data_IF_911297092899
#
_entry.id   IF_911297092899
#
_cell.length_a   1.000
_cell.length_b   1.000
_cell.length_c   1.000
_cell.angle_alpha   90.00
_cell.angle_beta   90.00
_cell.angle_gamma   90.00
#
_symmetry.space_group_name_H-M   'P 1'
#
loop_
_entity.id
_entity.type
_entity.pdbx_description
1 polymer ?
#
# COMPACT_ATOMS: atom_id res chain seq x y z
N UNK A 1 23.24 11.95 11.23
CA UNK A 1 22.12 11.89 11.94
C UNK A 1 22.60 12.26 13.63
N UNK A 2 21.55 12.94 14.09
CA UNK A 2 21.95 14.09 15.90
C UNK A 2 21.66 12.63 16.40
N UNK A 3 22.73 11.90 17.55
CA UNK A 3 21.89 11.04 18.45
C UNK A 3 21.71 11.83 19.90
N UNK A 4 21.03 11.36 20.83
CA UNK A 4 20.45 11.68 21.97
C UNK A 4 21.89 11.22 22.65
N UNK A 5 22.45 10.20 22.58
CA UNK A 5 23.67 9.93 23.47
C UNK A 5 25.29 9.52 22.32
N UNK A 6 26.49 9.94 23.52
CA UNK A 6 27.21 9.22 23.02
C UNK A 6 27.54 7.40 22.89
N UNK A 7 26.61 6.83 23.51
CA UNK A 7 26.89 5.57 23.35
C UNK A 7 25.92 4.80 21.95
N UNK A 8 24.97 6.00 21.72
CA UNK A 8 23.99 5.46 20.17
C UNK A 8 24.92 5.92 19.16
N UNK A 9 25.94 7.46 19.51
CA UNK A 9 26.33 7.62 17.84
C UNK A 9 27.77 6.33 18.00
N UNK A 10 27.89 6.02 19.09
CA UNK A 10 29.15 4.67 18.52
C UNK A 10 28.93 3.48 18.63
N UNK A 11 27.36 2.96 19.05
CA UNK A 11 26.72 1.86 18.26
C UNK A 11 26.68 1.54 17.12
N UNK A 12 25.77 3.21 16.53
CA UNK A 12 25.41 3.15 15.48
C UNK A 12 27.22 2.98 13.96
N UNK A 13 28.13 4.02 14.79
CA UNK A 13 28.79 3.69 14.11
C UNK A 13 29.69 2.09 14.25
N UNK A 14 29.99 1.44 15.51
CA UNK A 14 30.38 0.34 15.29
C UNK A 14 29.60 -0.87 13.84
N UNK A 15 28.59 -0.91 14.17
CA UNK A 15 27.56 -1.67 13.51
C UNK A 15 27.38 -1.41 11.79
N UNK A 16 27.69 0.42 11.54
CA UNK A 16 27.64 0.75 10.10
C UNK A 16 29.19 0.33 9.71
N UNK A 17 30.20 0.45 9.65
CA UNK A 17 31.43 0.06 9.98
C UNK A 17 31.29 -1.75 9.83
N UNK A 18 30.94 -2.23 10.32
CA UNK A 18 30.91 -3.66 10.22
C UNK A 18 30.02 -4.22 9.02
N UNK A 19 28.69 -3.91 8.87
CA UNK A 19 27.99 -4.02 7.65
C UNK A 19 29.27 -3.56 6.54
N UNK A 20 29.49 -2.94 6.27
CA UNK A 20 30.26 -1.88 5.18
C UNK A 20 31.55 -2.77 4.74
N UNK A 21 31.95 -3.44 5.80
CA UNK A 21 33.17 -3.87 5.49
C UNK A 21 32.82 -5.64 5.37
N UNK A 22 31.96 -5.80 5.81
CA UNK A 22 31.14 -7.19 5.50
C UNK A 22 30.58 -6.99 4.37
N UNK A 23 29.97 -6.34 3.20
CA UNK A 23 28.99 -5.86 2.06
C UNK A 23 27.51 -6.36 2.71
N UNK A 24 27.44 -6.01 3.72
CA UNK A 24 26.53 -6.14 4.32
C UNK A 24 24.77 -4.94 4.20
N UNK A 25 25.63 -3.84 4.13
CA UNK A 25 24.77 -2.57 3.89
C UNK A 25 23.87 -2.78 2.96
N UNK A 26 23.56 -3.47 1.89
CA UNK A 26 22.57 -4.02 1.32
C UNK A 26 20.99 -4.58 1.72
N UNK A 27 21.98 -5.44 1.87
CA UNK A 27 20.65 -6.58 3.11
C UNK A 27 20.44 -5.54 4.72
N UNK A 28 20.95 -5.22 5.20
CA UNK A 28 20.60 -4.39 6.53
C UNK A 28 20.22 -2.73 6.39
N UNK A 29 19.20 -2.23 7.00
CA UNK A 29 18.87 -0.99 7.22
C UNK A 29 18.45 -0.34 8.70
N UNK A 30 19.22 0.13 9.26
CA UNK A 30 19.17 0.92 10.85
C UNK A 30 18.59 2.51 10.76
N UNK A 31 17.30 1.68 11.57
CA UNK A 31 16.82 2.57 11.95
C UNK A 31 17.08 3.94 13.14
N UNK A 32 17.25 5.00 13.32
CA UNK A 32 17.31 5.46 14.54
C UNK A 32 15.66 6.35 14.91
N UNK A 33 15.56 6.16 16.32
CA UNK A 33 14.46 6.27 16.83
C UNK A 33 13.02 5.91 15.97
N UNK A 34 13.12 4.66 15.93
CA UNK A 34 11.86 4.40 14.68
C UNK A 34 10.55 4.54 15.79
N UNK A 35 9.19 4.53 14.95
CA UNK A 35 8.15 5.13 15.54
C UNK A 35 7.55 3.11 14.97
N UNK A 36 8.28 2.42 15.88
CA UNK A 36 7.15 1.17 15.78
C UNK A 36 5.83 1.38 16.43
N UNK A 37 4.58 0.82 15.57
CA UNK A 37 3.24 0.85 15.73
C UNK A 37 3.01 1.06 17.19
N UNK A 38 1.71 1.45 17.74
CA UNK A 38 1.62 1.60 18.78
C UNK A 38 0.55 -0.06 19.62
N UNK A 39 1.09 -1.28 19.90
CA UNK A 39 0.76 -2.00 19.72
C UNK A 39 -0.34 -1.78 21.06
N UNK A 40 -1.73 -1.56 20.56
CA UNK A 40 -2.18 -1.36 21.35
C UNK A 40 -2.56 -2.85 22.53
N UNK A 41 -1.81 -3.46 23.29
CA UNK A 41 -2.52 -4.52 24.08
C UNK A 41 -2.84 -3.51 25.26
N UNK A 42 -4.50 -3.92 25.77
CA UNK A 42 -5.50 -3.80 26.76
C UNK A 42 -4.94 -2.41 27.12
N UNK A 43 -5.73 -1.71 26.62
CA UNK A 43 -6.31 0.22 27.14
C UNK A 43 -5.03 1.06 27.66
N UNK A 44 -3.71 0.38 27.72
CA UNK A 44 -2.57 1.45 27.79
C UNK A 44 -1.49 1.25 27.02
N UNK A 45 -1.69 3.06 26.33
CA UNK A 45 -0.95 3.46 24.86
C UNK A 45 0.47 3.76 25.70
N UNK A 46 1.28 2.74 26.17
CA UNK A 46 2.66 3.10 26.35
C UNK A 46 3.82 3.17 24.79
N UNK A 47 3.59 4.36 24.36
CA UNK A 47 4.31 4.30 23.04
C UNK A 47 5.70 4.21 23.55
N UNK A 48 6.05 3.06 23.04
CA UNK A 48 8.05 2.50 23.49
C UNK A 48 8.56 3.02 21.65
N UNK A 49 9.65 3.76 22.18
CA UNK A 49 10.41 3.72 20.79
C UNK A 49 11.65 3.67 21.12
N UNK A 50 12.62 2.49 20.47
CA UNK A 50 13.41 1.89 20.95
C UNK A 50 15.16 2.84 20.11
N UNK A 51 15.84 2.67 20.16
CA UNK A 51 16.97 3.13 19.81
C UNK A 51 17.13 3.57 18.63
N UNK A 52 17.26 1.78 18.26
CA UNK A 52 17.31 1.51 16.88
C UNK A 52 16.50 0.39 16.69
N UNK A 53 15.89 0.13 15.70
CA UNK A 53 15.62 -0.78 14.52
C UNK A 53 16.80 -1.29 13.40
N UNK A 54 17.00 -2.19 13.19
CA UNK A 54 17.76 -3.05 12.54
C UNK A 54 16.38 -4.01 11.52
N UNK A 55 16.65 -3.41 10.06
CA UNK A 55 15.88 -4.45 9.10
C UNK A 55 16.47 -5.47 8.65
N UNK A 56 16.24 -6.59 8.21
CA UNK A 56 16.90 -7.38 7.10
C UNK A 56 15.81 -7.59 6.29
N UNK A 57 16.34 -7.09 5.00
CA UNK A 57 15.79 -7.08 3.43
C UNK A 57 14.28 -6.51 3.79
N UNK A 58 14.33 -5.47 4.81
CA UNK A 58 12.74 -4.13 4.93
C UNK A 58 12.60 -4.56 6.16
N UNK A 59 12.64 -5.56 6.40
CA UNK A 59 11.78 -6.19 7.97
C UNK A 59 12.67 -5.99 9.47
N UNK A 60 11.49 -5.74 10.63
CA UNK A 60 12.19 -6.14 11.39
C UNK A 60 13.23 -7.18 11.97
N UNK A 61 14.30 -7.25 12.37
CA UNK A 61 15.12 -7.97 12.62
C UNK A 61 15.78 -8.13 13.91
N UNK A 62 16.26 -6.91 14.12
CA UNK A 62 16.44 -6.89 15.98
C UNK A 62 16.48 -5.55 16.32
N UNK A 63 15.39 -5.29 17.21
CA UNK A 63 15.06 -4.27 18.24
C UNK A 63 16.26 -3.82 19.39
N UNK A 64 17.16 -2.83 18.92
CA UNK A 64 18.29 -2.40 20.00
C UNK A 64 17.58 -0.75 21.11
N UNK A 65 18.31 -1.16 22.30
CA UNK A 65 18.05 -0.62 23.18
C UNK A 65 19.24 0.04 24.33
N UNK A 66 19.47 1.11 24.25
CA UNK A 66 20.82 1.46 24.73
C UNK A 66 20.43 1.78 26.16
N UNK A 67 21.02 1.77 27.20
CA UNK A 67 21.51 1.75 28.51
C UNK A 67 23.18 2.17 28.88
N UNK A 68 23.12 3.40 29.87
CA UNK A 68 24.63 3.97 30.10
C UNK A 68 24.98 2.45 31.55
N UNK A 69 23.69 2.05 31.79
CA UNK A 69 24.20 1.05 33.23
C UNK A 69 23.32 -0.35 32.98
N UNK A 70 24.04 -1.26 33.45
CA UNK A 70 23.66 -2.93 33.20
C UNK A 70 23.21 -3.14 33.89
N UNK A 71 22.53 -2.61 35.07
CA UNK A 71 21.46 -3.06 35.90
C UNK A 71 20.22 -2.84 35.23
N UNK A 72 20.28 -1.64 34.43
CA UNK A 72 19.44 -0.98 33.56
C UNK A 72 18.95 -2.01 32.36
N UNK A 73 19.65 -3.14 32.03
CA UNK A 73 19.57 -4.04 30.44
C UNK A 73 18.43 -4.99 30.82
N UNK A 74 17.96 -5.25 31.85
CA UNK A 74 16.89 -6.35 32.09
C UNK A 74 15.29 -5.67 31.87
N UNK A 75 15.45 -4.75 32.27
CA UNK A 75 14.20 -3.70 32.57
C UNK A 75 13.84 -3.25 31.29
N UNK A 76 15.03 -3.07 30.36
CA UNK A 76 15.17 -2.33 28.65
C UNK A 76 14.50 -3.55 28.24
N UNK A 77 15.25 -4.53 28.35
CA UNK A 77 14.81 -6.06 27.66
C UNK A 77 13.24 -6.38 27.85
N UNK A 78 12.90 -6.48 28.82
CA UNK A 78 11.67 -6.46 29.56
C UNK A 78 10.21 -5.89 28.74
N UNK A 79 10.89 -4.59 28.76
CA UNK A 79 9.66 -3.65 27.82
C UNK A 79 9.63 -3.83 26.42
N UNK A 80 10.63 -4.40 25.73
CA UNK A 80 10.25 -4.99 24.52
C UNK A 80 9.99 -6.47 23.61
N UNK A 81 9.98 -7.27 25.05
CA UNK A 81 9.91 -8.81 24.80
C UNK A 81 7.93 -8.73 23.97
N UNK A 82 7.28 -7.94 24.36
CA UNK A 82 5.66 -7.64 23.99
C UNK A 82 6.18 -7.42 22.96
N UNK A 83 7.02 -6.61 22.04
CA UNK A 83 7.10 -6.56 20.46
C UNK A 83 7.63 -6.98 19.95
N UNK A 84 7.84 -8.59 20.84
CA UNK A 84 8.19 -10.10 19.62
C UNK A 84 7.24 -9.89 18.75
N UNK A 85 5.82 -9.32 18.88
CA UNK A 85 4.83 -9.82 18.15
C UNK A 85 4.37 -9.15 16.77
N UNK A 86 5.49 -7.95 16.65
CA UNK A 86 5.69 -7.03 14.96
C UNK A 86 6.91 -8.44 14.46
N UNK A 87 7.48 -9.23 15.00
CA UNK A 87 7.88 -10.08 14.15
C UNK A 87 9.28 -9.79 13.86
N UNK A 88 10.25 -9.49 15.40
CA UNK A 88 11.56 -9.04 15.56
C UNK A 88 12.29 -10.08 15.72
N UNK A 89 13.30 -10.70 15.66
CA UNK A 89 14.02 -12.20 15.48
C UNK A 89 15.20 -11.67 17.03
N UNK A 90 15.46 -10.51 17.22
CA UNK A 90 16.14 -10.78 18.70
C UNK A 90 15.93 -9.13 19.35
N UNK A 91 16.19 -9.18 20.62
CA UNK A 91 15.64 -7.59 21.51
C UNK A 91 17.66 -7.63 21.89
N UNK A 92 17.77 -6.37 21.67
CA UNK A 92 18.96 -6.71 22.32
C UNK A 92 18.84 -5.22 23.29
N UNK A 93 19.19 -4.89 24.74
CA UNK A 93 19.31 -4.30 25.50
C UNK A 93 21.22 -3.90 25.76
N UNK A 94 22.11 -3.35 25.64
CA UNK A 94 23.43 -2.75 25.30
C UNK A 94 23.65 -1.53 26.31
N UNK A 95 24.93 -1.89 26.56
CA UNK A 95 26.12 -1.08 27.52
C UNK A 95 27.46 -0.68 26.40
N UNK A 96 27.66 -1.54 24.97
CA UNK A 96 28.45 -1.45 24.72
C UNK A 96 29.84 -2.15 25.06
N UNK A 97 29.34 -2.65 26.42
CA UNK A 97 30.87 -3.51 27.17
C UNK A 97 30.21 -5.01 26.73
N UNK A 98 28.77 -5.12 26.94
CA UNK A 98 27.86 -6.07 27.04
C UNK A 98 26.51 -5.86 26.80
N UNK A 99 25.64 -6.93 26.26
CA UNK A 99 24.46 -6.97 25.62
C UNK A 99 23.92 -8.40 26.24
N UNK A 100 22.52 -7.86 26.71
CA UNK A 100 21.66 -8.67 27.01
C UNK A 100 20.65 -8.88 25.61
N UNK A 101 20.78 -9.99 25.02
CA UNK A 101 19.88 -10.55 23.89
C UNK A 101 18.95 -11.42 24.38
N UNK A 102 17.95 -11.15 23.90
CA UNK A 102 16.46 -11.71 23.48
C UNK A 102 15.96 -12.68 22.49
N UNK A 103 16.06 -13.90 22.23
CA UNK A 103 15.90 -14.89 21.38
C UNK A 103 14.48 -15.01 20.90
N UNK A 104 13.66 -13.64 20.09
CA UNK A 104 12.05 -14.25 20.10
C UNK A 104 11.10 -15.41 20.09
N UNK A 105 11.93 -16.09 19.24
CA UNK A 105 11.56 -17.81 18.80
C UNK A 105 11.89 -18.76 19.74
N UNK A 106 12.63 -18.94 20.89
CA UNK A 106 12.77 -19.72 22.06
C UNK A 106 12.80 -19.17 23.08
N UNK A 107 12.28 -17.94 23.16
CA UNK A 107 12.04 -16.92 24.52
C UNK A 107 13.43 -17.30 25.58
N UNK A 108 14.62 -17.50 24.78
CA UNK A 108 15.88 -17.41 25.85
C UNK A 108 16.61 -15.99 25.76
N UNK A 109 16.88 -15.49 26.99
CA UNK A 109 17.76 -14.37 27.40
C UNK A 109 19.03 -14.69 28.08
N UNK A 110 20.26 -14.41 27.18
CA UNK A 110 21.44 -14.13 27.56
C UNK A 110 22.24 -13.49 27.65
N UNK A 111 23.10 -13.43 28.42
CA UNK A 111 24.39 -12.34 28.73
C UNK A 111 25.21 -12.62 27.72
N UNK A 112 25.98 -11.63 26.96
CA UNK A 112 26.57 -12.06 25.89
C UNK A 112 27.62 -10.55 26.08
N UNK A 113 28.90 -10.92 25.49
CA UNK A 113 29.64 -9.50 24.84
C UNK A 113 28.86 -8.57 24.00
N UNK A 114 29.54 -7.78 23.53
CA UNK A 114 28.76 -6.89 22.63
C UNK A 114 29.02 -7.17 20.76
N UNK A 115 30.33 -7.84 20.93
CA UNK A 115 30.81 -8.67 19.76
C UNK A 115 30.12 -9.47 19.41
N UNK A 116 28.97 -10.19 20.13
CA UNK A 116 28.03 -11.29 19.95
C UNK A 116 27.50 -10.49 18.71
N UNK A 117 27.42 -9.58 18.76
CA UNK A 117 26.11 -8.49 17.74
C UNK A 117 26.54 -9.02 16.29
N UNK A 118 27.90 -8.93 15.97
CA UNK A 118 28.26 -8.97 14.42
C UNK A 118 27.87 -10.38 14.23
N UNK A 119 27.64 -11.61 15.21
CA UNK A 119 27.32 -12.88 14.94
C UNK A 119 25.52 -12.71 14.40
N UNK A 120 25.31 -12.04 15.08
CA UNK A 120 23.62 -12.15 14.52
C UNK A 120 23.14 -11.89 13.23
N UNK A 121 24.01 -10.84 12.73
CA UNK A 121 24.46 -10.67 10.95
C UNK A 121 24.92 -11.79 10.07
N UNK A 122 25.48 -12.43 10.93
CA UNK A 122 25.97 -13.56 10.44
C UNK A 122 25.41 -14.88 9.91
N UNK A 123 24.50 -14.91 11.18
CA UNK A 123 23.66 -16.04 11.31
C UNK A 123 23.22 -16.96 10.35
N UNK A 124 23.31 -18.17 10.17
CA UNK A 124 23.34 -18.89 9.14
C UNK A 124 21.84 -20.23 9.66
N UNK A 125 20.98 -19.84 10.56
CA UNK A 125 20.21 -20.78 11.03
C UNK A 125 19.51 -21.44 10.14
N UNK A 126 19.06 -20.74 8.97
CA UNK A 126 18.88 -22.00 7.60
C UNK A 126 18.89 -22.96 7.67
N UNK A 127 20.62 -23.20 8.20
CA UNK A 127 20.83 -24.89 7.61
C UNK A 127 20.48 -26.04 8.17
N UNK A 128 19.05 -25.36 9.32
CA UNK A 128 18.67 -26.86 9.90
C UNK A 128 16.91 -26.66 10.04
N UNK A 129 16.38 -25.96 9.10
CA UNK A 129 14.95 -25.81 9.07
C UNK A 129 14.31 -26.52 7.39
N UNK A 130 13.80 -28.14 7.75
CA UNK A 130 13.04 -28.53 6.93
C UNK A 130 12.40 -28.31 5.67
N UNK A 131 12.74 -26.41 5.58
CA UNK A 131 12.39 -25.86 4.06
C UNK A 131 10.79 -26.61 3.46
N UNK A 132 11.26 -28.06 3.28
CA UNK A 132 9.83 -28.30 2.31
C UNK A 132 9.20 -29.00 3.56
N UNK A 133 9.30 -29.45 4.53
CA UNK A 133 8.22 -29.65 5.62
C UNK A 133 7.36 -28.30 6.08
N UNK A 134 8.08 -27.65 5.98
CA UNK A 134 7.58 -26.11 6.45
C UNK A 134 6.51 -25.46 5.23
N UNK A 135 7.02 -25.98 4.06
CA UNK A 135 6.38 -25.05 3.36
C UNK A 135 4.82 -25.84 3.16
N UNK A 136 4.77 -27.41 3.12
CA UNK A 136 3.36 -28.33 3.45
C UNK A 136 2.99 -27.91 4.19
N UNK A 137 2.88 -27.68 6.22
CA UNK A 137 2.45 -27.18 6.59
C UNK A 137 2.03 -25.66 6.62
N UNK A 138 2.27 -24.59 5.55
CA UNK A 138 1.97 -23.35 5.41
C UNK A 138 0.61 -23.44 4.36
N UNK A 139 1.20 -25.11 3.25
CA UNK A 139 0.28 -25.07 2.64
C UNK A 139 -1.52 -25.71 3.05
N UNK A 140 -1.45 -26.52 4.00
CA UNK A 140 -2.68 -27.33 4.61
C UNK A 140 -3.29 -25.94 5.23
N UNK A 141 -2.35 -25.14 6.29
CA UNK A 141 -2.90 -23.73 6.84
C UNK A 141 -3.30 -22.66 6.26
N UNK A 142 -2.49 -22.65 4.96
CA UNK A 142 -3.29 -22.05 4.01
C UNK A 142 -5.01 -22.06 3.24
N UNK A 143 -4.62 -23.31 2.63
CA UNK A 143 -5.58 -23.93 2.88
C UNK A 143 -7.00 -23.91 3.75
N UNK A 144 -6.44 -24.31 5.14
CA UNK A 144 -7.86 -24.29 5.65
C UNK A 144 -8.49 -22.77 5.91
N UNK A 145 -7.83 -21.94 6.02
CA UNK A 145 -8.12 -20.50 5.95
C UNK A 145 -8.67 -20.75 4.87
N UNK A 146 -8.72 -20.23 3.30
CA UNK A 146 -9.11 -20.25 2.36
C UNK A 146 -10.58 -21.14 2.01
N UNK A 147 -10.42 -22.38 2.31
CA UNK A 147 -11.92 -23.08 2.72
C UNK A 147 -12.76 -22.77 3.84
N UNK A 148 -12.54 -22.73 4.50
CA UNK A 148 -13.18 -22.10 6.29
C UNK A 148 -13.84 -20.99 6.16
N UNK A 149 -13.26 -19.92 5.36
CA UNK A 149 -14.52 -18.79 4.66
C UNK A 149 -15.24 -18.98 4.26
N UNK A 150 -16.15 -17.93 4.75
CA UNK A 150 -17.49 -18.02 4.02
C UNK A 150 -18.19 -16.74 3.59
N UNK A 151 -17.27 -15.85 3.52
CA UNK A 151 -17.56 -14.56 3.17
C UNK A 151 -17.17 -14.43 1.71
N UNK A 152 -15.87 -15.14 1.18
CA UNK A 152 -15.36 -14.68 -0.10
C UNK A 152 -15.68 -16.45 -0.56
N UNK A 153 -15.31 -16.91 -1.54
CA UNK A 153 -15.73 -17.87 -2.94
C UNK A 153 -13.77 -17.96 -3.42
N UNK A 154 -13.44 -18.77 -2.74
CA UNK A 154 -11.58 -18.98 -3.48
C UNK A 154 -11.22 -20.50 -3.57
N UNK A 155 -12.48 -20.83 -3.74
CA UNK A 155 -12.52 -22.53 -4.55
C UNK A 155 -11.53 -22.52 -5.70
N UNK A 156 -12.13 -21.54 -7.05
CA UNK A 156 -11.45 -21.15 -8.44
C UNK A 156 -9.93 -20.87 -8.60
N UNK A 157 -9.25 -20.60 -7.07
CA UNK A 157 -7.88 -20.56 -7.01
C UNK A 157 -7.19 -21.68 -7.00
N UNK A 158 -8.08 -23.11 -6.56
CA UNK A 158 -7.43 -24.21 -6.34
C UNK A 158 -7.42 -25.16 -7.72
N UNK A 159 -7.98 -24.87 -8.60
CA UNK A 159 -8.29 -25.46 -9.78
C UNK A 159 -6.68 -25.48 -10.61
N UNK A 160 -5.41 -24.99 -10.21
CA UNK A 160 -4.40 -24.61 -11.29
C UNK A 160 -3.08 -25.84 -10.32
N UNK A 161 -2.65 -26.49 -9.65
CA UNK A 161 -2.07 -26.80 -9.18
C UNK A 161 -2.15 -27.12 -7.67
N UNK A 162 -0.90 -28.32 -7.13
CA UNK A 162 -0.29 -28.18 -5.41
C UNK A 162 0.38 -26.31 -4.90
N UNK A 163 -0.13 -26.35 -3.91
CA UNK A 163 0.18 -24.58 -3.24
C UNK A 163 1.87 -25.22 -3.09
N UNK A 164 2.00 -25.52 -2.80
CA UNK A 164 3.95 -26.03 -2.52
C UNK A 164 4.26 -25.63 -3.38
N UNK A 165 4.02 -25.79 -5.12
CA UNK A 165 4.51 -24.83 -6.31
C UNK A 165 4.38 -23.81 -6.31
N UNK A 166 3.86 -22.89 -5.47
CA UNK A 166 3.62 -21.66 -5.19
C UNK A 166 4.33 -20.53 -4.13
N UNK A 167 4.87 -21.60 -3.14
CA UNK A 167 5.30 -20.81 -1.83
C UNK A 167 6.89 -21.05 -2.36
N UNK A 168 7.04 -20.37 -2.04
CA UNK A 168 9.00 -19.91 -1.48
C UNK A 168 9.54 -19.22 0.01
N UNK A 169 11.13 -19.73 0.30
CA UNK A 169 11.60 -19.48 0.92
C UNK A 169 12.86 -18.46 0.96
N UNK A 170 12.36 -17.08 1.31
CA UNK A 170 13.48 -16.15 0.85
C UNK A 170 14.45 -16.25 1.99
N UNK A 171 15.57 -16.64 1.70
CA UNK A 171 16.82 -16.68 2.70
C UNK A 171 17.46 -16.10 2.90
N UNK A 172 17.30 -14.56 2.30
CA UNK A 172 17.67 -13.20 2.54
C UNK A 172 17.14 -12.15 3.93
N UNK A 173 15.71 -12.84 3.90
CA UNK A 173 14.71 -11.37 4.20
C UNK A 173 14.28 -12.57 5.69
N UNK A 174 14.51 -13.94 5.68
CA UNK A 174 14.06 -14.90 6.21
C UNK A 174 12.66 -15.02 6.24
N UNK A 175 12.12 -15.00 5.03
CA UNK A 175 10.28 -14.88 5.18
C UNK A 175 9.64 -16.01 4.01
N UNK A 176 8.75 -16.53 4.41
CA UNK A 176 7.50 -17.43 3.03
C UNK A 176 7.07 -16.36 2.15
N UNK A 177 7.06 -17.00 0.99
CA UNK A 177 6.05 -16.07 0.34
C UNK A 177 5.35 -16.37 -1.12
N UNK A 178 4.53 -16.24 -1.58
CA UNK A 178 3.81 -16.55 -3.18
C UNK A 178 5.37 -16.41 -3.78
N UNK A 179 5.84 -17.52 -4.62
CA UNK A 179 6.96 -17.00 -5.88
C UNK A 179 6.53 -15.96 -6.63
N UNK A 180 7.67 -14.96 -6.45
CA UNK A 180 7.31 -14.39 -7.81
C UNK A 180 7.96 -14.67 -9.03
N UNK A 181 6.52 -15.26 -9.93
CA UNK A 181 7.15 -15.03 -11.34
C UNK A 181 6.05 -13.92 -11.82
N UNK A 182 6.67 -12.91 -11.81
CA UNK A 182 6.37 -11.75 -12.41
C UNK A 182 6.31 -11.78 -14.27
N UNK A 183 6.77 -12.82 -14.87
CA UNK A 183 6.27 -12.95 -16.62
C UNK A 183 5.18 -13.24 -16.47
N UNK A 184 3.69 -14.01 -15.36
CA UNK A 184 3.26 -14.74 -15.65
C UNK A 184 1.51 -13.03 -15.61
N UNK A 185 2.47 -11.79 -14.68
CA UNK A 185 1.77 -10.83 -14.87
C UNK A 185 0.11 -11.20 -14.09
N UNK A 186 -0.78 -10.44 -14.38
CA UNK A 186 -2.14 -10.64 -13.31
C UNK A 186 -1.79 -12.70 -13.27
N UNK A 187 -1.47 -13.57 -14.14
CA UNK A 187 -2.00 -14.76 -14.06
C UNK A 187 -0.74 -15.35 -13.03
N UNK A 188 0.21 -14.67 -12.30
CA UNK A 188 1.01 -15.13 -10.99
C UNK A 188 -0.27 -15.38 -9.82
N UNK A 189 0.30 -16.02 -9.38
CA UNK A 189 -0.10 -16.95 -8.29
C UNK A 189 -1.09 -15.52 -6.98
N UNK A 190 -0.33 -14.60 -6.35
CA UNK A 190 -0.82 -13.91 -5.90
C UNK A 190 -1.92 -12.72 -6.52
N UNK A 191 -1.15 -12.21 -7.68
CA UNK A 191 -2.11 -11.18 -8.36
C UNK A 191 -3.69 -12.09 -8.51
N UNK A 192 -3.30 -13.07 -9.04
CA UNK A 192 -5.20 -13.98 -8.80
C UNK A 192 -5.31 -13.68 -7.30
N UNK A 193 -4.74 -14.14 -6.54
CA UNK A 193 -5.31 -14.29 -4.90
C UNK A 193 -6.14 -12.59 -5.12
N UNK A 194 -5.32 -11.43 -5.00
CA UNK A 194 -5.99 -10.51 -5.22
C UNK A 194 -6.97 -10.21 -5.71
N UNK A 195 -6.84 -10.18 -6.72
CA UNK A 195 -8.07 -10.43 -8.44
C UNK A 195 -9.13 -11.40 -7.65
N UNK A 196 -9.04 -11.98 -6.62
CA UNK A 196 -10.38 -12.50 -6.30
C UNK A 196 -11.22 -12.41 -5.09
N UNK A 197 -10.29 -11.26 -4.51
CA UNK A 197 -10.40 -10.77 -3.25
C UNK A 197 -10.90 -9.17 -3.50
N UNK A 198 -11.07 -8.55 -4.26
CA UNK A 198 -10.98 -7.39 -5.04
C UNK A 198 -11.91 -7.64 -6.41
N UNK A 199 -13.49 -6.74 -6.01
CA UNK A 199 -14.24 -7.11 -7.19
C UNK A 199 -13.82 -6.33 -8.46
N UNK A 200 -13.69 -7.19 -9.46
CA UNK A 200 -13.94 -6.85 -10.54
C UNK A 200 -14.86 -5.38 -11.13
N UNK A 201 -14.39 -4.44 -12.09
CA UNK A 201 -15.42 -3.57 -12.02
C UNK A 201 -16.45 -4.51 -13.32
N UNK A 202 -17.82 -4.56 -12.92
CA UNK A 202 -19.19 -4.68 -13.28
C UNK A 202 -19.88 -4.01 -14.30
N UNK A 203 -19.32 -2.58 -13.96
CA UNK A 203 -20.15 -1.49 -15.30
C UNK A 203 -19.47 -1.57 -15.92
N UNK A 204 -19.86 -1.18 -17.30
CA UNK A 204 -19.70 -0.96 -18.52
C UNK A 204 -18.93 0.82 -18.26
N UNK A 205 -19.68 1.77 -17.58
CA UNK A 205 -19.92 3.21 -17.07
C UNK A 205 -19.31 3.30 -15.74
N UNK A 206 -18.17 3.98 -15.44
CA UNK A 206 -17.45 4.77 -14.90
C UNK A 206 -18.04 6.71 -14.76
N UNK A 207 -17.90 7.25 -13.52
CA UNK A 207 -18.26 8.48 -13.09
C UNK A 207 -17.09 8.95 -12.53
N UNK A 208 -16.43 10.49 -12.76
CA UNK A 208 -15.29 10.90 -12.70
C UNK A 208 -16.03 12.25 -12.16
N UNK A 209 -15.81 12.40 -11.27
CA UNK A 209 -16.24 14.50 -10.15
C UNK A 209 -14.93 15.21 -10.78
N UNK A 210 -14.84 16.27 -11.08
CA UNK A 210 -13.90 16.97 -11.46
C UNK A 210 -14.14 18.82 -11.51
N UNK A 211 -13.46 19.32 -11.44
CA UNK A 211 -13.58 21.10 -11.62
C UNK A 211 -13.95 21.22 -13.30
N UNK A 212 -14.87 22.10 -13.44
CA UNK A 212 -15.16 22.64 -14.52
C UNK A 212 -13.81 23.36 -15.44
N UNK A 213 -12.79 23.52 -14.77
CA UNK A 213 -11.63 23.75 -14.84
C UNK A 213 -10.72 22.60 -15.52
N UNK A 214 -10.57 21.63 -15.16
CA UNK A 214 -9.90 20.63 -15.37
C UNK A 214 -10.68 19.95 -16.25
N UNK A 215 -11.87 20.17 -16.80
CA UNK A 215 -12.75 19.85 -17.78
C UNK A 215 -12.42 20.33 -19.23
N UNK A 216 -12.27 21.77 -18.99
CA UNK A 216 -11.59 22.66 -19.78
C UNK A 216 -10.00 21.92 -20.38
N UNK A 217 -9.63 22.01 -19.43
CA UNK A 217 -8.17 21.38 -19.62
C UNK A 217 -7.93 20.02 -20.12
N UNK A 218 -8.47 19.18 -19.89
CA UNK A 218 -8.22 17.82 -20.30
C UNK A 218 -8.89 17.61 -21.98
N UNK A 219 -10.71 17.99 -21.99
CA UNK A 219 -10.47 18.85 -23.24
C UNK A 219 -9.44 19.33 -24.62
N UNK A 220 -9.52 20.73 -23.77
CA UNK A 220 -8.30 21.42 -25.11
C UNK A 220 -7.16 21.11 -25.48
N UNK A 221 -6.15 20.09 -24.35
CA UNK A 221 -5.16 19.58 -24.06
C UNK A 221 -5.50 17.69 -24.71
N UNK A 222 -6.47 17.46 -25.38
CA UNK A 222 -7.04 15.81 -25.22
C UNK A 222 -5.93 15.45 -24.20
N UNK A 223 -5.72 15.61 -22.92
CA UNK A 223 -5.42 14.65 -22.19
C UNK A 223 -5.95 13.86 -21.02
N UNK A 224 -5.95 12.91 -20.49
CA UNK A 224 -5.82 12.65 -19.11
C UNK A 224 -5.59 12.75 -17.93
N UNK A 225 -5.21 13.08 -17.32
CA UNK A 225 -4.22 12.99 -15.94
C UNK A 225 -4.71 12.40 -14.92
N UNK A 226 -3.45 11.54 -14.51
CA UNK A 226 -3.31 10.82 -13.25
C UNK A 226 -2.47 11.42 -12.24
N UNK A 227 -2.82 10.95 -10.91
CA UNK A 227 -2.11 11.97 -9.84
C UNK A 227 -1.21 10.99 -9.29
N UNK A 228 -0.03 11.18 -8.58
CA UNK A 228 0.80 10.17 -7.95
C UNK A 228 -0.40 9.86 -6.58
N UNK A 229 -0.33 8.54 -5.91
CA UNK A 229 -0.46 7.83 -4.97
C UNK A 229 -0.17 8.78 -3.55
N UNK A 230 0.93 9.41 -3.65
CA UNK A 230 1.55 10.22 -2.53
C UNK A 230 0.86 11.52 -2.08
N UNK A 231 -0.04 11.86 -2.57
CA UNK A 231 -0.45 13.11 -2.76
C UNK A 231 -2.03 13.15 -2.80
N UNK A 232 -2.75 11.92 -2.59
CA UNK A 232 -4.02 11.50 -2.00
C UNK A 232 -4.97 12.50 -1.19
N UNK A 233 -5.95 13.04 -1.13
CA UNK A 233 -6.30 14.25 -0.32
C UNK A 233 -6.50 13.59 1.85
N UNK A 234 -6.75 12.07 1.31
CA UNK A 234 -6.82 11.05 2.35
C UNK A 234 -5.24 10.44 2.62
N UNK A 235 -4.47 10.72 3.99
CA UNK A 235 -3.68 10.18 3.95
C UNK A 235 -3.20 8.93 4.50
N UNK A 236 -4.77 9.09 5.76
CA UNK A 236 -4.74 7.67 6.51
C UNK A 236 -5.04 6.06 5.22
N UNK A 237 -5.57 6.70 3.94
CA UNK A 237 -6.52 5.93 3.06
C UNK A 237 -4.71 5.01 2.39
N UNK A 238 -3.93 5.85 2.23
CA UNK A 238 -2.67 5.33 1.97
C UNK A 238 -1.96 3.88 3.12
N UNK A 239 -1.99 3.93 3.91
CA UNK A 239 -1.65 3.21 4.78
C UNK A 239 -2.47 2.36 5.84
N UNK A 240 -4.35 2.13 5.58
CA UNK A 240 -4.93 1.53 6.22
C UNK A 240 -5.12 0.43 5.89
N UNK A 241 -4.69 -0.21 4.45
CA UNK A 241 -4.06 -2.19 4.74
C UNK A 241 -3.23 -2.30 5.65
N UNK A 242 -2.03 -1.40 5.48
CA UNK A 242 -0.66 -1.92 6.75
C UNK A 242 -1.25 -1.79 7.92
N UNK A 243 -1.91 -0.84 7.96
CA UNK A 243 -2.80 -0.65 9.38
C UNK A 243 -3.54 -2.05 9.78
N UNK A 244 -4.42 -2.51 9.18
CA UNK A 244 -5.39 -3.58 9.29
C UNK A 244 -4.86 -4.84 9.48
N UNK A 245 -3.38 -5.33 9.02
CA UNK A 245 -2.79 -6.41 8.69
C UNK A 245 -1.81 -6.45 10.16
N UNK A 246 -1.70 -5.25 10.44
CA UNK A 246 -0.22 -4.94 11.63
C UNK A 246 0.68 -4.91 10.91
N UNK A 247 1.04 -5.32 10.09
CA UNK A 247 2.51 -4.95 9.57
C UNK A 247 3.43 -4.02 9.75
N UNK A 248 4.53 -4.17 9.93
CA UNK A 248 5.41 -3.04 9.81
C UNK A 248 5.35 -1.75 8.67
N UNK A 249 4.96 -0.45 8.82
CA UNK A 249 4.78 0.33 8.08
C UNK A 249 5.98 1.66 8.51
N UNK A 250 6.74 1.61 7.19
CA UNK A 250 7.77 2.49 7.55
C UNK A 250 7.40 3.94 6.68
N UNK A 251 7.51 5.18 8.23
CA UNK A 251 6.42 6.32 8.05
C UNK A 251 7.55 7.13 6.90
N UNK A 252 6.41 8.00 6.26
CA UNK A 252 7.11 8.64 4.87
C UNK A 252 8.46 9.77 5.04
N UNK A 253 8.26 10.26 6.18
CA UNK A 253 9.45 11.36 6.77
C UNK A 253 10.79 10.52 7.11
N UNK A 254 10.56 9.12 7.18
CA UNK A 254 11.50 8.08 7.32
C UNK A 254 12.25 7.77 5.97
N UNK A 255 11.76 7.41 4.83
CA UNK A 255 11.43 7.01 3.86
C UNK A 255 13.17 7.38 3.05
N UNK A 256 13.49 6.65 2.50
CA UNK A 256 14.65 7.55 1.45
C UNK A 256 14.47 7.90 0.48
N UNK A 257 15.53 8.58 -0.19
CA UNK A 257 15.02 9.29 -1.37
C UNK A 257 14.81 7.78 -2.69
N UNK A 258 16.10 6.74 -2.50
CA UNK A 258 14.81 5.87 -3.28
C UNK A 258 13.60 5.26 -3.19
N UNK A 259 13.45 4.93 -2.25
CA UNK A 259 11.92 4.44 -1.53
C UNK A 259 11.06 5.56 -2.02
N UNK A 260 11.16 7.22 -2.06
CA UNK A 260 10.38 7.85 -2.34
C UNK A 260 10.49 8.01 -3.68
N UNK A 261 11.45 7.65 -4.58
CA UNK A 261 10.99 7.78 -6.32
C UNK A 261 10.59 6.22 -6.46
N UNK A 262 10.55 5.27 -5.73
CA UNK A 262 9.75 4.04 -6.11
C UNK A 262 8.09 4.14 -6.01
N UNK A 263 7.81 4.86 -5.22
CA UNK A 263 6.89 5.23 -4.59
C UNK A 263 5.86 6.74 -5.80
N UNK A 264 6.95 7.04 -5.87
CA UNK A 264 6.26 8.33 -7.37
C UNK A 264 6.14 7.43 -8.80
N UNK A 265 6.09 6.51 -8.74
CA UNK A 265 5.75 5.69 -9.98
C UNK A 265 4.75 5.06 -10.13
N UNK A 266 3.97 5.43 -8.92
CA UNK A 266 2.47 4.79 -8.87
C UNK A 266 1.75 5.42 -9.00
N UNK A 267 0.42 5.95 -9.85
CA UNK A 267 -0.77 6.40 -10.24
C UNK A 267 -1.84 6.69 -10.05
N UNK A 268 -2.90 7.31 -9.76
CA UNK A 268 -4.46 6.76 -9.72
C UNK A 268 -5.30 7.82 -10.54
N UNK A 269 -6.07 7.14 -10.70
CA UNK A 269 -7.57 8.19 -10.41
C UNK A 269 -8.79 7.38 -9.76
N UNK A 270 -9.40 7.83 -9.31
CA UNK A 270 -10.64 7.66 -8.46
C UNK A 270 -11.78 8.24 -9.41
N UNK A 271 -12.93 7.08 -9.64
CA UNK A 271 -13.95 7.59 -10.11
C UNK A 271 -15.28 6.96 -9.09
N UNK A 272 -16.35 6.80 -9.67
CA UNK A 272 -17.53 5.85 -8.95
C UNK A 272 -18.31 5.38 -10.31
N UNK A 273 -19.00 4.40 -9.62
CA UNK A 273 -19.92 3.78 -10.26
C UNK A 273 -20.94 4.65 -10.98
N UNK A 274 -21.64 3.77 -11.97
CA UNK A 274 -22.84 4.63 -12.61
C UNK A 274 -23.91 5.00 -12.10
N UNK A 275 -24.17 4.07 -10.93
CA UNK A 275 -25.50 4.46 -10.06
C UNK A 275 -25.22 5.71 -9.36
N UNK A 276 -23.92 6.75 -9.24
CA UNK A 276 -23.37 7.55 -9.04
C UNK A 276 -23.66 8.91 -10.37
N UNK A 277 -23.92 8.34 -11.33
CA UNK A 277 -24.01 9.59 -12.25
C UNK A 277 -24.85 10.53 -11.57
N UNK A 278 -24.82 12.03 -12.07
CA UNK A 278 -25.19 13.12 -11.45
C UNK A 278 -25.83 12.90 -10.35
N UNK A 279 -24.69 12.76 -9.38
CA UNK A 279 -24.91 12.74 -7.86
C UNK A 279 -24.51 13.94 -7.15
N UNK A 280 -25.26 14.41 -6.12
CA UNK A 280 -25.23 15.78 -5.23
C UNK A 280 -23.90 15.52 -4.32
N UNK A 281 -23.90 14.27 -3.57
CA UNK A 281 -23.15 14.31 -2.88
C UNK A 281 -21.26 14.49 -3.29
N UNK A 282 -21.25 13.56 -4.50
CA UNK A 282 -20.04 13.42 -5.28
C UNK A 282 -19.85 14.85 -6.26
N UNK A 283 -20.76 15.69 -6.49
CA UNK A 283 -20.86 17.44 -6.67
C UNK A 283 -20.12 17.81 -5.31
N UNK A 284 -20.26 17.58 -4.38
CA UNK A 284 -20.27 18.36 -3.10
C UNK A 284 -18.83 18.10 -2.72
N UNK A 285 -18.13 16.96 -2.95
CA UNK A 285 -16.95 16.67 -2.28
C UNK A 285 -16.20 17.11 -3.35
N UNK A 286 -16.26 16.60 -4.51
CA UNK A 286 -15.15 16.50 -5.85
C UNK A 286 -15.36 17.42 -7.06
N UNK A 287 -16.59 17.77 -7.15
CA UNK A 287 -17.32 18.88 -8.46
C UNK A 287 -17.15 19.95 -8.00
N UNK A 288 -16.09 20.88 -7.24
CA UNK A 288 -16.21 22.24 -6.95
C UNK A 288 -17.43 22.59 -6.03
N UNK A 289 -17.99 22.26 -5.24
CA UNK A 289 -18.91 22.26 -4.98
C UNK A 289 -20.19 22.47 -5.53
N UNK A 290 -20.34 21.37 -6.32
CA UNK A 290 -21.41 21.62 -7.47
C UNK A 290 -21.36 22.22 -8.71
N UNK A 291 -20.35 23.35 -8.84
CA UNK A 291 -20.38 24.50 -10.04
C UNK A 291 -19.04 23.48 -11.00
N UNK A 292 -18.80 22.20 -10.81
CA UNK A 292 -17.85 21.44 -11.38
C UNK A 292 -18.67 20.34 -12.29
N UNK A 293 -17.84 19.26 -13.55
CA UNK A 293 -18.20 18.38 -13.98
C UNK A 293 -18.92 17.00 -13.70
N UNK A 294 -19.54 16.44 -14.15
CA UNK A 294 -19.57 14.64 -14.46
C UNK A 294 -19.31 14.27 -15.23
N UNK A 295 -18.10 13.60 -15.20
CA UNK A 295 -17.58 13.11 -16.30
C UNK A 295 -18.10 11.72 -16.70
N UNK A 296 -18.36 11.11 -17.74
CA UNK A 296 -18.86 9.59 -17.83
C UNK A 296 -18.34 8.69 -18.65
N UNK A 297 -17.15 7.71 -18.70
CA UNK A 297 -16.37 7.36 -19.25
C UNK A 297 -17.28 5.65 -19.67
N UNK A 298 -16.97 5.61 -20.86
CA UNK A 298 -16.72 3.83 -20.80
C UNK A 298 -15.64 3.29 -20.55
N UNK A 299 -15.62 1.45 -20.20
CA UNK A 299 -14.47 0.84 -19.55
C UNK A 299 -14.21 -0.52 -20.45
N UNK A 300 -12.84 -0.03 -21.00
CA UNK A 300 -12.17 -1.21 -21.65
C UNK A 300 -11.84 -2.03 -21.22
N UNK A 301 -12.25 -3.17 -21.04
CA UNK A 301 -11.89 -4.33 -20.48
C UNK A 301 -10.29 -4.51 -21.21
N UNK A 302 -10.09 -4.77 -22.27
CA UNK A 302 -8.66 -5.36 -23.34
C UNK A 302 -7.14 -4.63 -22.88
N UNK A 303 -7.53 -3.40 -22.08
CA UNK A 303 -6.45 -2.96 -21.72
C UNK A 303 -5.79 -3.17 -20.35
N UNK A 304 -6.18 -3.97 -19.51
CA UNK A 304 -5.83 -4.27 -18.45
C UNK A 304 -4.48 -5.62 -18.06
N UNK A 305 -3.51 -5.13 -16.93
CA UNK A 305 -2.39 -6.03 -16.79
C UNK A 305 -1.60 -5.61 -15.43
N UNK A 306 -0.76 -5.94 -15.07
CA UNK A 306 -0.01 -5.77 -13.84
C UNK A 306 0.59 -4.60 -13.72
N UNK A 307 0.05 -3.34 -14.54
CA UNK A 307 0.80 -1.96 -14.92
C UNK A 307 -0.60 -1.02 -14.83
N UNK A 308 -1.36 -1.47 -15.40
CA UNK A 308 -2.90 -1.34 -16.07
C UNK A 308 -3.90 -1.73 -15.05
N UNK A 309 -4.44 -1.36 -13.67
CA UNK A 309 -5.34 -2.08 -13.54
C UNK A 309 -6.55 -0.73 -12.84
N UNK A 310 -7.60 -1.98 -12.98
CA UNK A 310 -9.29 -1.17 -12.80
C UNK A 310 -9.79 -2.11 -11.79
N UNK A 311 -10.57 -1.12 -10.97
CA UNK A 311 -11.05 -2.53 -9.91
C UNK A 311 -12.11 -1.73 -8.91
N UNK A 312 -13.26 -2.37 -8.32
CA UNK A 312 -13.81 -1.71 -7.51
C UNK A 312 -13.32 -1.15 -6.15
N UNK A 313 -13.05 -0.42 -5.55
CA UNK A 313 -12.86 -0.56 -4.12
C UNK A 313 -13.48 -1.31 -2.93
N UNK A 314 -12.79 -2.43 -2.32
CA UNK A 314 -12.97 -2.84 -1.50
C UNK A 314 -13.03 -2.68 -0.22
N UNK A 315 -14.63 -2.00 0.69
CA UNK A 315 -15.00 -1.09 1.79
C UNK A 315 -14.41 -2.33 2.92
N UNK A 316 -14.50 -2.07 4.04
CA UNK A 316 -15.00 -2.68 5.61
C UNK A 316 -16.32 -2.49 5.32
N UNK A 317 -16.83 -3.45 6.30
CA UNK A 317 -18.52 -3.49 6.74
C UNK A 317 -17.94 -2.68 8.07
N UNK A 318 -17.29 -2.25 8.84
CA UNK A 318 -17.66 -1.58 9.80
C UNK A 318 -15.78 -1.19 9.91
N UNK A 319 -15.68 -0.73 11.01
CA UNK A 319 -14.49 0.59 11.43
C UNK A 319 -13.35 -0.86 11.80
N UNK A 320 -13.59 -1.86 12.07
CA UNK A 320 -12.57 -3.08 12.23
C UNK A 320 -12.93 -4.34 11.87
N UNK A 321 -13.86 -4.60 10.92
CA UNK A 321 -14.12 -5.15 9.95
C UNK A 321 -14.00 -5.30 8.01
N UNK A 322 -13.14 -5.68 7.90
CA UNK A 322 -13.02 -6.08 6.73
C UNK A 322 -12.67 -7.60 6.06
N UNK A 323 -12.92 -8.13 5.51
CA UNK A 323 -13.46 -9.81 5.26
C UNK A 323 -12.36 -10.09 4.18
N UNK A 324 -11.98 -9.41 3.31
CA UNK A 324 -10.78 -9.65 2.41
C UNK A 324 -9.43 -9.12 3.52
N UNK A 325 -9.15 -8.30 3.60
CA UNK A 325 -8.18 -8.19 5.15
C UNK A 325 -7.90 -9.47 5.70
N UNK A 326 -9.01 -9.28 5.97
CA UNK A 326 -9.42 -10.66 7.76
C UNK A 326 -8.27 -11.58 7.31
N UNK A 327 -8.80 -12.29 5.87
CA UNK A 327 -8.67 -13.45 5.23
C UNK A 327 -6.66 -13.21 5.29
N UNK A 328 -6.22 -12.37 4.68
CA UNK A 328 -4.69 -12.20 4.62
C UNK A 328 -4.22 -11.98 5.86
N UNK A 329 -4.62 -10.93 6.71
CA UNK A 329 -4.40 -10.89 8.45
C UNK A 329 -4.08 -12.54 9.04
N UNK A 330 -5.76 -13.75 8.78
CA UNK A 330 -4.88 -14.74 9.44
C UNK A 330 -4.01 -15.32 8.72
N UNK A 331 -3.64 -15.66 7.42
CA UNK A 331 -2.70 -16.21 7.11
C UNK A 331 -1.37 -15.53 7.73
N UNK A 332 -1.19 -14.19 8.11
CA UNK A 332 -0.53 -13.64 8.51
C UNK A 332 0.07 -14.63 10.17
N UNK A 333 -1.13 -14.15 10.66
CA UNK A 333 -1.00 -14.38 11.79
C UNK A 333 -0.97 -16.09 12.56
N UNK A 334 -1.93 -16.62 11.42
CA UNK A 334 -1.44 -18.32 12.09
C UNK A 334 -0.36 -18.91 11.65
N UNK A 335 0.34 -18.51 10.83
CA UNK A 335 1.32 -18.97 10.27
C UNK A 335 2.58 -18.39 10.94
N UNK A 336 2.31 -17.25 11.53
CA UNK A 336 3.21 -16.68 12.73
C UNK A 336 3.13 -17.74 14.47
N UNK A 337 2.13 -17.63 14.20
CA UNK A 337 1.58 -18.61 15.64
C UNK A 337 2.02 -20.18 15.62
N UNK A 338 1.24 -20.64 15.01
CA UNK A 338 2.15 -21.88 14.71
C UNK A 338 3.04 -22.53 14.47
N UNK A 339 3.64 -21.83 13.16
CA UNK A 339 4.83 -22.46 12.60
C UNK A 339 5.91 -21.56 12.81
N UNK A 340 6.05 -20.38 13.64
CA UNK A 340 7.33 -19.00 13.86
C UNK A 340 7.53 -18.92 12.97
N UNK A 341 7.02 -18.80 11.75
CA UNK A 341 7.30 -17.91 10.14
C UNK A 341 6.37 -16.92 10.62
N UNK A 342 7.93 -15.99 9.56
CA UNK A 342 7.13 -14.81 8.43
C UNK A 342 6.46 -15.37 7.19
N UNK A 343 5.35 -14.69 7.07
CA UNK A 343 4.78 -14.55 5.74
C UNK A 343 4.44 -13.22 4.79
N UNK A 344 4.91 -12.92 4.02
CA UNK A 344 5.34 -12.04 3.22
C UNK A 344 4.30 -12.04 1.83
N UNK A 345 3.30 -11.03 1.78
CA UNK A 345 2.48 -10.91 0.50
C UNK A 345 3.37 -10.19 -0.70
N UNK A 346 4.09 -9.79 -1.93
CA UNK A 346 5.04 -9.66 -2.70
C UNK A 346 3.99 -8.43 -3.37
N UNK A 347 3.34 -8.71 -3.53
CA UNK A 347 2.16 -7.95 -4.65
C UNK A 347 1.01 -6.63 -3.63
N UNK A 348 1.39 -7.01 -2.13
CA UNK A 348 0.63 -5.91 -1.57
C UNK A 348 0.37 -4.41 -1.60
N UNK A 349 1.89 -3.55 -1.89
CA UNK A 349 2.46 -2.84 -2.04
C UNK A 349 1.10 -2.09 -3.35
N UNK A 350 0.92 -3.06 -4.26
CA UNK A 350 0.23 -2.53 -5.44
C UNK A 350 -1.26 -2.27 -4.78
N UNK A 351 -1.87 -3.94 -4.04
CA UNK A 351 -3.19 -4.00 -4.47
C UNK A 351 -3.75 -4.09 -3.46
N UNK A 352 -2.88 -2.93 -2.03
CA UNK A 352 -3.45 -2.29 -0.79
C UNK A 352 -3.99 -0.89 -1.03
N UNK A 353 -4.05 -0.16 -2.21
CA UNK A 353 -4.38 0.82 -2.90
C UNK A 353 -5.99 0.53 -3.82
N UNK A 354 -6.55 -0.80 -3.01
CA UNK A 354 -7.84 -1.26 -3.57
C UNK A 354 -8.61 -1.45 -2.03
N UNK A 355 -7.88 -0.95 -0.92
CA UNK A 355 -8.76 -1.44 0.47
C UNK A 355 -9.09 -0.12 0.72
N UNK A 356 -10.42 0.27 1.47
CA UNK A 356 -10.95 0.93 2.00
C UNK A 356 -11.86 0.89 3.18
N UNK A 357 -11.23 2.26 4.59
CA UNK A 357 -12.29 2.06 5.62
C UNK A 357 -14.25 2.06 5.13
N UNK A 358 -14.83 1.62 6.04
CA UNK A 358 -16.21 1.32 6.07
C UNK A 358 -16.73 3.16 5.24
N UNK A 359 -15.72 3.98 6.21
CA UNK A 359 -16.67 5.55 6.85
C UNK A 359 -16.58 6.01 4.94
N UNK A 360 -15.33 5.36 4.28
CA UNK A 360 -15.61 5.86 2.54
C UNK A 360 -16.61 5.13 1.17
N UNK A 361 -17.42 4.15 2.25
CA UNK A 361 -18.42 3.12 1.13
C UNK A 361 -19.55 3.99 0.17
N UNK A 362 -19.72 5.09 0.93
CA UNK A 362 -20.59 5.83 -0.25
C UNK A 362 -20.29 6.44 -1.40
N UNK A 363 -18.64 6.39 -1.19
CA UNK A 363 -17.95 6.93 -2.83
C UNK A 363 -18.47 6.30 -3.65
N UNK A 364 -18.12 4.84 -3.41
CA UNK A 364 -18.53 3.65 -4.65
C UNK A 364 -17.62 3.44 -5.84
N UNK A 365 -16.35 3.90 -4.91
CA UNK A 365 -15.12 3.91 -5.79
C UNK A 365 -15.01 2.82 -6.95
N UNK A 366 -14.40 3.03 -8.13
CA UNK A 366 -13.85 2.43 -8.85
C UNK A 366 -12.21 3.07 -9.13
N UNK A 367 -11.70 2.57 -8.94
CA UNK A 367 -10.12 3.22 -9.22
C UNK A 367 -9.65 2.34 -10.48
N UNK A 368 -8.52 3.06 -10.91
CA UNK A 368 -7.79 3.01 -11.97
C UNK A 368 -6.23 3.33 -11.14
N UNK A 369 -5.50 2.11 -11.14
CA UNK A 369 -4.05 1.98 -10.84
C UNK A 369 -3.15 2.74 -12.28
N UNK A 370 -1.88 2.94 -12.00
CA UNK A 370 -1.04 2.82 -13.28
C UNK A 370 0.55 2.59 -12.82
N UNK A 371 1.45 1.95 -12.90
CA UNK A 371 2.30 1.64 -12.15
C UNK A 371 3.42 2.00 -13.79
N UNK A 372 4.17 2.99 -13.95
CA UNK A 372 4.73 3.41 -14.21
C UNK A 372 5.87 2.54 -15.31
N UNK A 373 5.78 2.24 -16.47
CA UNK A 373 6.41 0.79 -17.45
C UNK A 373 6.74 1.71 -18.42
N UNK A 374 7.37 0.75 -19.46
CA UNK A 374 7.56 1.21 -20.80
C UNK A 374 6.57 0.67 -22.04
N UNK A 375 5.57 -0.18 -21.58
CA UNK A 375 4.30 -0.87 -22.02
C UNK A 375 3.39 0.49 -22.75
N UNK A 376 3.13 1.08 -21.36
CA UNK A 376 1.83 2.27 -21.33
C UNK A 376 3.09 3.64 -21.63
N UNK A 377 3.95 3.72 -22.12
CA UNK A 377 4.32 5.15 -22.18
C UNK A 377 3.20 6.53 -21.67
N UNK A 378 3.28 7.33 -20.83
CA UNK A 378 2.99 8.39 -20.90
C UNK A 378 2.79 9.38 -21.90
N UNK A 379 1.83 10.43 -22.36
CA UNK A 379 2.28 11.32 -23.19
C UNK A 379 3.35 12.14 -22.10
N UNK A 380 2.92 12.60 -21.19
CA UNK A 380 3.83 13.28 -20.62
C UNK A 380 3.72 12.96 -19.13
N UNK A 381 5.29 13.78 -18.00
CA UNK A 381 5.05 13.12 -16.95
C UNK A 381 5.57 14.29 -16.18
N UNK A 382 5.25 14.97 -15.02
CA UNK A 382 5.37 16.25 -14.25
C UNK A 382 5.31 16.09 -12.83
N UNK A 383 5.25 17.44 -12.40
CA UNK A 383 5.28 17.96 -10.90
C UNK A 383 4.40 18.85 -10.85
N UNK A 384 3.56 19.20 -9.78
CA UNK A 384 2.46 19.95 -9.54
C UNK A 384 2.00 20.25 -7.84
N UNK A 385 1.91 20.88 -7.17
CA UNK A 385 1.36 21.27 -6.16
C UNK A 385 -0.21 20.74 -6.23
N UNK A 386 -0.66 19.95 -5.34
CA UNK A 386 -2.10 19.71 -5.15
C UNK A 386 -2.34 20.18 -4.60
N UNK A 387 -4.09 20.65 -4.91
CA UNK A 387 -4.85 21.76 -4.32
C UNK A 387 -6.16 20.61 -3.06
N UNK A 388 -6.39 21.06 -1.96
CA UNK A 388 -5.82 22.30 -1.33
C UNK A 388 -4.51 22.32 -0.63
N UNK A 389 -4.26 21.50 -0.56
CA UNK A 389 -2.94 20.96 0.49
C UNK A 389 -1.63 21.33 -0.01
N UNK A 390 -1.18 21.78 -1.22
CA UNK A 390 0.03 22.21 -1.91
C UNK A 390 1.04 21.25 -1.34
N UNK A 391 0.76 19.88 -1.20
CA UNK A 391 1.27 18.73 -1.65
C UNK A 391 2.47 18.77 -3.38
N UNK A 392 3.93 18.34 -2.74
CA UNK A 392 4.84 18.66 -4.27
C UNK A 392 3.94 16.97 -4.76
N UNK A 393 3.65 16.87 -6.29
CA UNK A 393 3.10 15.61 -6.11
C UNK A 393 3.69 15.50 -7.46
N UNK A 394 4.09 13.96 -8.20
CA UNK A 394 4.21 13.70 -9.75
C UNK A 394 2.50 13.46 -9.87
N UNK A 395 2.42 13.91 -11.54
CA UNK A 395 1.49 13.31 -12.52
C UNK A 395 1.40 12.85 -13.88
N UNK A 396 1.17 11.89 -14.53
CA UNK A 396 0.99 11.40 -15.99
C UNK A 396 0.11 12.64 -16.59
N UNK A 397 0.13 12.38 -17.42
CA UNK A 397 -0.87 12.46 -18.85
C UNK A 397 -0.93 11.64 -20.00
N UNK A 398 -1.95 10.87 -19.81
CA UNK A 398 -2.29 10.03 -21.14
C UNK A 398 -3.09 10.20 -21.85
N UNK A 399 -3.35 10.30 -23.93
CA UNK A 399 -4.17 10.27 -24.59
C UNK A 399 -5.74 9.91 -24.28
N UNK A 400 -6.61 11.22 -24.16
CA UNK A 400 -7.96 10.67 -24.09
C UNK A 400 -8.31 9.96 -25.03
N UNK A 401 -9.38 9.52 -24.65
CA UNK A 401 -9.70 8.09 -25.50
C UNK A 401 -8.94 7.34 -26.22
N UNK A 402 -7.60 7.40 -26.37
CA UNK A 402 -6.58 6.63 -26.57
C UNK A 402 -7.11 5.06 -26.57
N UNK A 403 -6.95 3.79 -27.66
CA UNK A 403 -6.98 3.07 -27.46
C UNK A 403 -6.26 2.17 -26.32
N UNK A 404 -5.48 2.86 -25.64
CA UNK A 404 -3.45 2.01 -25.16
C UNK A 404 -4.58 2.34 -23.47
N UNK A 405 -5.72 3.48 -23.50
CA UNK A 405 -6.07 4.17 -22.19
C UNK A 405 -7.65 2.75 -21.48
N UNK A 406 -7.64 2.58 -20.67
CA UNK A 406 -9.12 1.83 -19.81
C UNK A 406 -10.19 2.39 -19.95
N UNK A 407 -10.31 4.15 -20.35
CA UNK A 407 -11.06 4.24 -19.98
C UNK A 407 -11.72 5.48 -21.34
N UNK A 408 -13.14 5.63 -21.89
CA UNK A 408 -13.18 6.62 -23.04
C UNK A 408 -14.40 7.21 -22.57
N UNK A 409 -14.27 8.62 -22.56
CA UNK A 409 -14.85 9.88 -22.61
C UNK A 409 -15.96 9.87 -23.31
N UNK A 410 -17.14 9.39 -22.86
CA UNK A 410 -18.19 9.91 -24.43
C UNK A 410 -19.40 11.01 -23.69
N UNK A 411 -19.30 11.66 -22.50
CA UNK A 411 -20.02 12.18 -22.18
C UNK A 411 -19.66 13.33 -20.79
N UNK A 412 -19.97 14.42 -20.88
CA UNK A 412 -20.01 15.49 -19.63
C UNK A 412 -20.99 16.56 -18.87
N UNK A 413 -21.69 16.25 -17.58
CA UNK A 413 -23.07 16.62 -17.40
C UNK A 413 -22.42 18.00 -16.32
N UNK A 414 -22.96 19.31 -17.31
CA UNK A 414 -22.39 20.33 -16.26
C UNK A 414 -22.93 20.45 -14.62
N UNK A 415 -22.64 20.62 -13.65
CA UNK A 415 -22.69 20.53 -12.41
C UNK A 415 -24.36 21.45 -12.09
N UNK A 416 -25.21 20.93 -11.15
CA UNK A 416 -26.38 22.10 -10.98
C UNK A 416 -25.90 23.62 -10.88
N UNK A 417 -24.80 24.16 -10.15
CA UNK A 417 -24.26 25.31 -10.24
C UNK A 417 -23.50 25.86 -11.11
N UNK A 418 -23.49 25.07 -12.30
CA UNK A 418 -21.97 25.31 -13.03
C UNK A 418 -22.50 26.78 -13.93
N UNK A 419 -21.99 27.86 -13.56
CA UNK A 419 -21.69 29.58 -14.23
C UNK A 419 -22.26 29.01 -15.29
N UNK A 420 -23.66 30.00 -15.60
CA UNK A 420 -24.47 29.79 -16.76
C UNK A 420 -24.15 28.52 -17.92
N UNK A 421 -24.88 27.14 -17.49
CA UNK A 421 -24.55 26.45 -17.79
C UNK A 421 -25.52 26.31 -19.31
N UNK A 422 -26.02 27.01 -20.15
CA UNK A 422 -26.49 26.56 -21.49
C UNK A 422 -25.61 27.28 -22.34
N UNK A 423 -24.86 28.51 -21.83
CA UNK A 423 -23.59 28.82 -22.78
C UNK A 423 -22.33 27.99 -22.90
N UNK A 424 -21.86 27.36 -21.37
CA UNK A 424 -21.23 26.73 -20.78
C UNK A 424 -21.62 25.09 -21.89
N UNK A 425 -22.58 24.96 -21.91
CA UNK A 425 -23.16 23.47 -23.26
C UNK A 425 -22.65 23.72 -24.39
N UNK A 426 -23.09 24.66 -24.77
CA UNK A 426 -22.55 25.13 -26.06
C UNK A 426 -21.18 25.88 -26.48
N UNK A 427 -20.50 26.02 -25.43
CA UNK A 427 -18.82 26.26 -25.79
C UNK A 427 -18.58 25.17 -25.66
N UNK A 428 -18.36 24.07 -24.54
CA UNK A 428 -17.75 23.08 -25.48
C UNK A 428 -18.17 22.04 -25.96
N UNK A 429 -19.51 21.92 -26.38
CA UNK A 429 -19.80 21.93 -28.25
C UNK A 429 -18.81 22.14 -29.33
N UNK A 430 -18.69 23.51 -29.13
CA UNK A 430 -17.61 24.32 -30.38
C UNK A 430 -16.18 23.65 -29.93
N UNK A 431 -15.73 23.70 -28.68
CA UNK A 431 -14.40 23.09 -28.18
C UNK A 431 -14.04 21.82 -28.95
N UNK A 432 -15.26 21.05 -28.10
CA UNK A 432 -15.24 19.70 -28.97
C UNK A 432 -14.95 19.11 -30.10
N UNK A 433 -16.04 20.12 -30.68
CA UNK A 433 -15.77 19.72 -32.25
C UNK A 433 -14.69 20.85 -33.47
N UNK A 434 -13.59 21.85 -32.42
CA UNK A 434 -12.26 22.09 -32.90
C UNK A 434 -11.28 21.29 -32.48
N UNK A 435 -11.47 20.24 -31.58
CA UNK A 435 -10.66 19.18 -30.92
C UNK A 435 -11.05 17.72 -31.24
N UNK A 436 -11.74 17.62 -32.18
CA UNK A 436 -12.13 16.08 -33.30
C UNK A 436 -12.46 15.32 -32.31
N UNK A 437 -13.72 16.11 -31.25
CA UNK A 437 -14.09 15.04 -29.88
C UNK A 437 -15.82 15.03 -29.81
N UNK A 438 -16.13 15.40 -31.41
CA UNK A 438 -17.58 15.21 -31.61
C UNK A 438 -18.31 14.07 -31.16
N UNK A 439 -18.07 12.99 -30.77
CA UNK A 439 -18.52 12.14 -30.26
C UNK A 439 -19.24 11.87 -28.65
N UNK A 440 -18.33 12.92 -28.16
CA UNK A 440 -18.80 13.56 -26.47
C UNK A 440 -20.13 14.39 -26.41
N UNK A 441 -20.94 13.70 -25.73
CA UNK A 441 -22.36 14.68 -25.11
C UNK A 441 -21.62 15.80 -24.45
N UNK A 442 -22.53 16.63 -24.11
CA UNK A 442 -22.25 17.83 -23.44
C UNK A 442 -24.03 18.07 -23.06
N UNK A 443 -24.28 17.72 -21.48
CA UNK A 443 -25.44 17.54 -20.90
C UNK A 443 -25.27 18.51 -19.67
N UNK A 444 -26.42 19.19 -19.15
CA UNK A 444 -26.54 19.80 -17.90
C UNK A 444 -27.17 18.74 -16.92
N UNK A 445 -26.60 18.76 -15.50
CA UNK A 445 -27.60 18.13 -14.22
C UNK A 445 -28.81 17.78 -14.55
N UNK A 446 -29.71 17.31 -14.07
CA UNK A 446 -31.42 17.26 -13.92
C UNK A 446 -31.46 17.36 -12.14
N UNK A 447 -30.32 17.42 -11.25
CA UNK A 447 -30.82 18.53 -10.18
C UNK A 447 -31.19 19.29 -9.98
N UNK A 448 -32.20 19.45 -9.57
CA UNK A 448 -33.16 21.28 -9.65
C UNK A 448 -32.91 21.67 -8.09
N UNK A 449 -32.65 20.74 -7.11
CA UNK A 449 -32.55 21.45 -5.75
C UNK A 449 -31.40 21.55 -4.87
N UNK A 450 -30.46 22.42 -4.96
CA UNK A 450 -29.36 22.90 -4.37
C UNK A 450 -29.97 24.29 -3.68
N UNK A 451 -29.56 24.11 -2.18
CA UNK A 451 -29.69 25.08 -1.38
C UNK A 451 -28.35 25.98 -1.48
N UNK A 452 -28.69 26.90 -2.31
CA UNK A 452 -26.84 27.98 -2.05
C UNK A 452 -27.12 28.27 -0.25
N UNK A 453 -25.72 27.43 0.48
CA UNK A 453 -25.41 27.53 2.04
C UNK A 453 -24.76 28.92 1.92
#
# INVERSE_FOLDING_TARGET
>A
MEFSSVLEAEFYRRITVYLEANQLDEKYTIEYQPRLQELSLEGTKRRRIPDFLILKGGFPFVIVEIKGERLQLENALSMYVELAEIGVDWIIATDLEGLLLYETSTKISEYRSFDFVYNLFRDERDQGRKIDDTILSIENEINEILFGDKDIDLKPLLQSGAWSDFIEYNKDGRFFSFKDNRELGLQNFENRLFSHLLKPVTSQVVCRYTTLEATFQMINKKTFRMGSNMAMNDRGEIDYADKYLGIYYKPLDKMSLKEMQRLNLSFISSCTTQQKEDDLTMYRLYGEDSRGTCLCFNVVNGVQDQHMLIREVSYGRSRNDHPELTILRKIIDNLHAKFKVRFRFLFLDTWKHFFKSHDYESEKEIRLLYLDNNKYPPKEMGWVLTHPDKVLSRYVFFELNSRHFPLQLYKIILGPNCPDPVLNRKQFGVLLEERNLKRIEVANSDIESYRKS
#
